data_IF_652240116344
#
_entry.id   IF_652240116344
#
_cell.length_a   1.000
_cell.length_b   1.000
_cell.length_c   1.000
_cell.angle_alpha   90.00
_cell.angle_beta   90.00
_cell.angle_gamma   90.00
#
_symmetry.space_group_name_H-M   'P 1'
#
loop_
_entity.id
_entity.type
_entity.pdbx_description
1 polymer ?
#
# COMPACT_ATOMS: atom_id res chain seq x y z
N UNK A 1 -7.27 -41.85 61.48
CA UNK A 1 -6.60 -42.15 60.83
C UNK A 1 -7.30 -41.40 59.74
N UNK A 2 -8.36 -41.67 59.15
CA UNK A 2 -9.33 -41.38 57.48
C UNK A 2 -9.58 -39.76 57.99
N UNK A 3 -10.05 -38.79 58.29
CA UNK A 3 -10.17 -37.31 58.11
C UNK A 3 -9.06 -36.76 57.50
N UNK A 4 -7.80 -36.97 58.53
CA UNK A 4 -6.34 -36.69 58.24
C UNK A 4 -5.75 -36.66 56.31
N UNK A 5 -6.29 -37.66 55.79
CA UNK A 5 -6.49 -37.49 54.59
C UNK A 5 -6.99 -37.11 53.64
N UNK A 6 -8.00 -36.66 53.98
CA UNK A 6 -9.43 -36.16 53.22
C UNK A 6 -9.00 -34.45 53.34
N UNK A 7 -8.53 -34.07 54.35
CA UNK A 7 -8.13 -33.14 54.43
C UNK A 7 -7.31 -32.21 53.38
N UNK A 8 -5.98 -33.15 53.58
CA UNK A 8 -4.76 -33.64 52.52
C UNK A 8 -5.62 -33.49 50.87
N UNK A 9 -6.35 -34.29 50.95
CA UNK A 9 -7.02 -34.51 49.52
C UNK A 9 -7.20 -33.03 48.85
N UNK A 10 -7.94 -32.67 49.79
CA UNK A 10 -9.31 -31.03 49.51
C UNK A 10 -7.93 -30.02 49.37
N UNK A 11 -7.00 -30.29 50.10
CA UNK A 11 -5.77 -29.20 50.03
C UNK A 11 -4.85 -29.23 48.76
N UNK A 12 -4.56 -30.65 48.49
CA UNK A 12 -4.08 -30.29 47.03
C UNK A 12 -4.89 -30.46 46.00
N UNK A 13 -6.54 -30.36 45.87
CA UNK A 13 -7.85 -30.17 44.93
C UNK A 13 -7.48 -28.85 44.79
N UNK A 14 -7.83 -28.09 46.16
CA UNK A 14 -7.67 -26.34 45.99
C UNK A 14 -6.65 -25.77 45.34
N UNK A 15 -5.21 -26.27 45.55
CA UNK A 15 -4.33 -25.78 45.34
C UNK A 15 -4.30 -25.84 43.77
N UNK A 16 -4.25 -26.83 43.72
CA UNK A 16 -4.39 -27.37 41.78
C UNK A 16 -5.30 -26.65 40.87
N UNK A 17 -6.73 -26.20 41.25
CA UNK A 17 -7.50 -25.05 40.88
C UNK A 17 -7.02 -23.65 40.58
N UNK A 18 -6.29 -23.07 41.36
CA UNK A 18 -5.20 -21.56 41.91
C UNK A 18 -4.51 -21.12 41.20
N UNK A 19 -3.80 -22.17 40.32
CA UNK A 19 -2.33 -22.35 39.86
C UNK A 19 -2.73 -21.69 37.95
N UNK A 20 -2.94 -20.21 38.49
CA UNK A 20 -2.64 -19.15 37.05
C UNK A 20 -1.63 -20.14 36.76
N UNK A 21 -1.13 -20.00 35.33
CA UNK A 21 -0.09 -20.05 35.04
C UNK A 21 0.31 -18.42 34.34
N UNK A 22 0.39 -17.75 35.14
CA UNK A 22 0.54 -16.34 35.22
C UNK A 22 2.23 -16.01 34.40
N UNK A 23 2.46 -15.13 33.21
CA UNK A 23 3.69 -15.17 33.38
C UNK A 23 4.41 -14.39 34.17
N UNK A 24 6.00 -14.72 34.53
CA UNK A 24 6.44 -14.86 35.92
C UNK A 24 7.16 -13.21 35.23
N UNK A 25 7.52 -12.34 35.84
CA UNK A 25 7.80 -11.17 35.15
C UNK A 25 9.46 -10.80 35.53
N UNK A 26 10.37 -11.78 36.22
CA UNK A 26 11.45 -11.23 35.98
C UNK A 26 11.97 -12.79 34.84
N UNK A 27 11.16 -13.84 34.33
CA UNK A 27 11.39 -14.96 33.05
C UNK A 27 11.52 -14.10 32.08
N UNK A 28 10.93 -12.65 31.86
CA UNK A 28 10.85 -12.15 30.78
C UNK A 28 12.04 -11.98 30.07
N UNK A 29 12.37 -12.06 28.61
CA UNK A 29 14.00 -11.74 27.93
C UNK A 29 13.76 -10.61 28.07
N UNK A 30 14.90 -9.86 28.03
CA UNK A 30 14.94 -8.97 28.47
C UNK A 30 15.96 -8.31 26.79
N UNK A 31 15.87 -7.72 25.98
CA UNK A 31 16.28 -6.77 25.05
C UNK A 31 17.45 -6.10 25.42
N UNK A 32 18.57 -5.28 24.88
CA UNK A 32 19.58 -4.61 25.25
C UNK A 32 18.62 -3.02 25.25
N UNK A 33 18.61 -2.52 25.51
CA UNK A 33 18.17 -1.32 25.53
C UNK A 33 18.93 0.14 24.60
N UNK A 34 18.99 1.14 23.89
CA UNK A 34 19.79 2.24 23.29
C UNK A 34 19.25 3.00 22.88
N UNK A 35 19.68 4.09 22.75
CA UNK A 35 19.06 5.15 21.43
C UNK A 35 19.03 4.98 20.46
N UNK A 36 18.75 5.89 19.14
CA UNK A 36 18.32 5.85 18.09
C UNK A 36 20.33 5.80 17.69
N UNK A 37 20.85 6.79 18.25
CA UNK A 37 22.08 7.12 17.62
C UNK A 37 23.01 6.04 18.12
N UNK A 38 23.12 5.51 19.10
CA UNK A 38 23.54 3.90 19.95
C UNK A 38 23.47 3.63 18.26
N UNK A 39 22.70 2.90 18.27
CA UNK A 39 22.03 1.89 17.41
C UNK A 39 22.63 2.23 16.12
N UNK A 40 22.72 3.13 16.03
CA UNK A 40 22.97 3.81 14.31
C UNK A 40 24.49 3.49 14.18
N UNK A 41 25.33 4.01 15.41
CA UNK A 41 26.65 3.71 15.48
C UNK A 41 27.35 2.25 15.96
N UNK A 42 26.18 1.50 15.81
CA UNK A 42 26.82 0.21 15.82
C UNK A 42 26.96 -0.92 14.67
N UNK A 43 27.97 -0.88 14.17
CA UNK A 43 28.57 -1.12 12.93
C UNK A 43 28.98 -2.76 12.75
N UNK A 44 28.97 -3.37 13.88
CA UNK A 44 29.75 -4.62 14.00
C UNK A 44 28.14 -5.71 14.41
N UNK A 45 27.12 -5.63 14.79
CA UNK A 45 26.28 -6.17 15.31
C UNK A 45 26.33 -7.41 14.11
N UNK A 46 25.79 -8.54 14.62
CA UNK A 46 25.53 -10.01 13.99
C UNK A 46 24.17 -9.62 13.43
N UNK A 47 24.00 -10.16 12.39
CA UNK A 47 22.60 -10.32 11.58
C UNK A 47 21.99 -10.88 12.29
N UNK A 48 20.43 -10.45 12.78
CA UNK A 48 19.67 -11.09 13.11
C UNK A 48 19.28 -10.54 14.90
N UNK A 49 20.55 -9.71 14.82
CA UNK A 49 20.71 -9.26 16.24
C UNK A 49 19.47 -8.22 16.19
N UNK A 50 18.83 -8.24 17.84
CA UNK A 50 17.78 -7.51 17.91
C UNK A 50 18.34 -6.37 19.16
N UNK A 51 17.22 -5.65 19.07
CA UNK A 51 17.91 -3.98 20.28
C UNK A 51 16.91 -3.38 20.43
N UNK A 52 16.38 -3.01 21.69
CA UNK A 52 15.48 -1.63 22.00
C UNK A 52 15.71 -0.73 21.24
N UNK A 53 14.72 -0.04 20.87
CA UNK A 53 15.06 1.39 20.87
C UNK A 53 13.93 2.38 21.70
N UNK A 54 15.05 3.15 22.68
CA UNK A 54 14.39 3.65 23.84
C UNK A 54 13.68 5.16 23.30
N UNK A 55 14.17 5.68 22.42
CA UNK A 55 13.64 6.91 21.64
C UNK A 55 12.34 6.55 21.08
N UNK A 56 12.41 5.58 20.21
CA UNK A 56 11.24 5.49 19.31
C UNK A 56 10.15 4.11 19.92
N UNK A 57 10.81 3.26 20.90
CA UNK A 57 10.05 2.02 22.01
C UNK A 57 9.60 1.27 21.24
N UNK A 58 10.58 0.77 20.26
CA UNK A 58 10.23 -0.29 19.27
C UNK A 58 11.63 -1.27 19.21
N UNK A 59 10.74 -2.23 18.92
CA UNK A 59 12.34 -3.06 18.50
C UNK A 59 12.92 -3.11 17.42
N UNK A 60 13.99 -3.24 16.99
CA UNK A 60 15.28 -3.16 15.49
C UNK A 60 15.65 -4.31 15.68
N UNK A 61 15.79 -4.89 14.38
CA UNK A 61 16.45 -6.03 14.07
C UNK A 61 17.48 -5.77 12.74
N UNK A 62 18.78 -6.08 13.24
CA UNK A 62 20.04 -5.82 12.50
C UNK A 62 19.90 -6.84 11.04
N UNK A 63 19.79 -6.38 9.40
CA UNK A 63 19.67 -6.93 8.71
C UNK A 63 21.27 -7.51 8.12
N UNK A 64 21.95 -6.96 8.80
CA UNK A 64 23.97 -7.21 8.26
C UNK A 64 24.36 -6.36 7.39
N UNK A 65 23.14 -4.88 6.98
CA UNK A 65 24.02 -4.27 6.82
C UNK A 65 22.99 -2.69 7.72
N UNK A 66 21.93 -2.58 8.22
CA UNK A 66 21.13 -1.41 8.43
C UNK A 66 20.30 -1.89 9.40
N UNK A 67 19.75 -1.56 10.97
CA UNK A 67 19.21 -1.49 11.85
C UNK A 67 17.44 -1.11 11.51
N UNK A 68 17.15 -2.23 11.17
CA UNK A 68 15.27 -1.82 10.42
C UNK A 68 14.10 -2.22 11.99
N UNK A 69 12.96 -1.18 11.54
CA UNK A 69 11.91 -1.52 13.07
C UNK A 69 11.59 -3.07 12.84
N UNK A 70 11.71 -3.62 13.54
CA UNK A 70 10.52 -4.96 13.58
C UNK A 70 9.09 -4.62 13.72
N UNK A 71 8.38 -5.53 12.11
CA UNK A 71 7.05 -4.85 12.84
C UNK A 71 6.99 -3.52 11.93
N UNK A 72 7.65 -3.26 11.15
CA UNK A 72 7.00 -1.73 10.36
C UNK A 72 6.18 -2.00 9.50
N UNK A 73 5.25 -1.47 8.98
CA UNK A 73 4.26 -1.56 8.07
C UNK A 73 4.42 -1.73 6.72
N UNK A 74 4.70 -2.86 6.06
CA UNK A 74 4.93 -2.74 4.80
C UNK A 74 4.30 -2.54 3.83
N UNK A 75 2.87 -2.24 3.92
CA UNK A 75 1.72 -2.04 3.34
C UNK A 75 1.16 -0.60 3.33
N UNK A 76 1.15 0.48 2.18
CA UNK A 76 0.67 2.23 2.43
C UNK A 76 -0.11 2.05 1.35
N UNK A 77 -1.78 2.42 1.57
CA UNK A 77 -2.77 3.01 0.81
C UNK A 77 -2.38 4.45 0.87
N UNK A 78 -2.73 5.59 -0.33
CA UNK A 78 -3.14 6.39 -0.57
C UNK A 78 -3.89 6.90 -1.72
N UNK A 79 -3.63 8.18 -1.84
CA UNK A 79 -4.56 8.82 -3.23
C UNK A 79 -3.46 9.84 -3.97
N UNK A 80 -3.84 9.50 -5.24
CA UNK A 80 -3.33 11.31 -5.84
C UNK A 80 -3.84 11.78 -6.81
N UNK A 81 -3.79 12.91 -7.67
CA UNK A 81 -4.90 13.23 -9.07
C UNK A 81 -3.75 13.23 -9.81
N UNK A 82 -3.97 12.65 -10.93
CA UNK A 82 -3.66 13.42 -12.10
C UNK A 82 -4.29 14.75 -12.91
N UNK A 83 -3.84 15.65 -13.20
CA UNK A 83 -4.43 16.74 -13.38
C UNK A 83 -4.12 17.24 -14.52
N UNK A 84 -3.09 16.59 -15.68
CA UNK A 84 -2.41 17.34 -16.94
C UNK A 84 -1.09 16.42 -17.25
N UNK A 85 -0.64 16.75 -18.23
CA UNK A 85 1.06 15.72 -18.34
C UNK A 85 2.12 16.44 -17.55
N UNK A 86 2.89 15.10 -17.44
CA UNK A 86 4.08 15.79 -16.77
C UNK A 86 4.51 15.18 -15.27
N UNK A 87 5.72 15.25 -15.14
CA UNK A 87 6.20 14.74 -13.53
C UNK A 87 5.25 14.77 -12.46
N UNK A 88 4.89 13.82 -12.18
CA UNK A 88 4.09 13.83 -10.62
C UNK A 88 4.82 13.14 -9.19
N UNK A 89 4.91 13.83 -8.08
CA UNK A 89 5.38 13.36 -7.44
C UNK A 89 4.77 12.43 -6.04
N UNK A 90 4.86 11.68 -5.63
CA UNK A 90 3.94 11.01 -4.44
C UNK A 90 4.81 10.64 -3.64
N UNK A 91 4.96 11.70 -2.33
CA UNK A 91 5.91 11.32 -1.10
C UNK A 91 4.95 11.12 -0.08
N UNK A 92 5.42 10.82 1.24
CA UNK A 92 5.19 10.45 2.77
C UNK A 92 4.82 8.91 2.74
N UNK A 93 4.97 8.45 1.88
CA UNK A 93 4.84 6.73 2.07
C UNK A 93 6.49 6.69 3.76
N UNK A 94 5.71 5.30 4.58
CA UNK A 94 7.55 5.37 5.12
C UNK A 94 8.41 4.70 5.10
N UNK A 95 8.51 3.97 4.22
CA UNK A 95 9.34 3.30 3.10
C UNK A 95 9.89 3.38 2.43
N UNK A 96 11.06 3.15 1.46
CA UNK A 96 10.98 3.16 -0.20
C UNK A 96 9.85 1.57 -0.44
N UNK A 97 8.93 2.27 -1.75
CA UNK A 97 8.33 1.07 -2.32
C UNK A 97 9.25 0.13 -3.22
N UNK A 98 8.57 -0.79 -3.19
CA UNK A 98 10.04 -1.75 -4.31
C UNK A 98 8.71 -2.48 -5.57
N UNK A 99 7.42 -2.14 -5.02
CA UNK A 99 5.92 -2.37 -6.30
C UNK A 99 5.37 -1.32 -5.28
N UNK A 100 3.96 -0.80 -6.67
CA UNK A 100 2.83 -0.29 -6.68
C UNK A 100 1.75 -0.87 -7.19
N UNK A 101 0.51 -0.97 -6.75
CA UNK A 101 -0.69 -1.10 -7.51
C UNK A 101 -1.62 0.13 -7.37
N UNK A 102 -2.10 0.13 -8.57
CA UNK A 102 -2.97 1.54 -9.09
C UNK A 102 -4.67 1.11 -9.58
N UNK A 103 -5.13 1.88 -8.84
CA UNK A 103 -7.12 1.67 -9.70
C UNK A 103 -7.26 2.87 -9.76
N UNK A 104 -7.73 3.24 -10.64
CA UNK A 104 -8.68 4.61 -10.90
C UNK A 104 -9.91 4.73 -12.29
N UNK A 105 -11.17 5.28 -12.01
CA UNK A 105 -12.12 5.43 -12.47
C UNK A 105 -12.07 6.34 -13.30
N UNK A 106 -12.63 5.75 -14.77
CA UNK A 106 -12.96 6.97 -15.10
C UNK A 106 -14.39 8.15 -14.94
N UNK A 107 -13.76 9.63 -14.96
CA UNK A 107 -14.82 10.99 -14.72
C UNK A 107 -14.81 10.76 -12.79
N UNK A 108 -13.46 10.60 -12.25
CA UNK A 108 -13.18 10.46 -10.76
C UNK A 108 -12.18 11.70 -10.67
N UNK A 109 -12.76 12.72 -11.17
CA UNK A 109 -11.62 13.80 -10.90
C UNK A 109 -11.14 14.27 -9.73
N UNK A 110 -12.34 14.41 -8.41
CA UNK A 110 -11.72 14.92 -7.64
C UNK A 110 -11.90 14.07 -6.84
N UNK A 111 -11.10 14.33 -5.40
CA UNK A 111 -11.44 13.67 -4.16
C UNK A 111 -12.41 13.48 -3.63
N UNK A 112 -13.48 14.61 -3.35
CA UNK A 112 -15.09 14.40 -3.26
C UNK A 112 -15.45 15.34 -4.23
N UNK A 113 -16.24 14.06 -4.88
CA UNK A 113 -17.17 14.69 -5.91
C UNK A 113 -19.05 13.46 -5.77
N UNK A 114 -19.94 14.48 -5.20
CA UNK A 114 -21.59 13.43 -5.72
C UNK A 114 -21.88 14.36 -6.60
N UNK A 115 -21.87 14.33 -7.99
CA UNK A 115 -22.58 14.86 -9.00
C UNK A 115 -22.31 14.08 -10.00
N UNK A 116 -23.63 14.46 -11.05
CA UNK A 116 -23.90 14.09 -12.47
C UNK A 116 -22.51 14.50 -13.03
N UNK A 117 -22.22 14.16 -14.68
CA UNK A 117 -20.82 14.45 -15.09
C UNK A 117 -21.15 16.13 -15.73
N UNK A 118 -21.97 16.85 -14.95
CA UNK A 118 -22.02 18.15 -15.59
C UNK A 118 -22.07 18.59 -16.52
N UNK A 119 -22.68 17.66 -18.04
CA UNK A 119 -23.69 17.96 -19.07
C UNK A 119 -24.56 17.10 -19.53
N UNK A 120 -25.05 17.47 -21.04
CA UNK A 120 -26.16 17.18 -21.31
C UNK A 120 -26.61 16.28 -21.60
N UNK A 121 -27.67 15.61 -21.55
CA UNK A 121 -27.79 14.35 -21.69
C UNK A 121 -27.69 13.45 -23.16
N UNK A 122 -27.23 12.64 -22.95
CA UNK A 122 -26.86 11.46 -23.90
C UNK A 122 -25.72 12.07 -24.54
N UNK A 123 -24.32 12.73 -24.23
CA UNK A 123 -23.63 13.36 -24.38
C UNK A 123 -22.11 12.05 -24.55
N UNK A 124 -21.44 12.79 -26.10
CA UNK A 124 -21.07 11.38 -26.72
C UNK A 124 -19.41 11.31 -26.81
N UNK A 125 -18.94 12.86 -25.65
CA UNK A 125 -17.91 13.13 -25.34
C UNK A 125 -17.08 12.67 -23.77
N UNK A 126 -16.22 12.55 -23.26
CA UNK A 126 -15.16 11.98 -22.61
C UNK A 126 -16.27 11.86 -21.07
N UNK A 127 -16.82 12.83 -20.98
CA UNK A 127 -17.87 13.12 -19.12
C UNK A 127 -19.03 11.85 -19.43
N UNK A 128 -19.24 11.01 -20.77
CA UNK A 128 -19.69 9.80 -20.98
C UNK A 128 -19.29 8.48 -20.88
N UNK A 129 -17.90 8.81 -20.99
CA UNK A 129 -16.89 6.94 -20.76
C UNK A 129 -17.30 6.95 -19.36
N UNK A 130 -17.46 5.51 -19.20
CA UNK A 130 -17.40 4.80 -17.69
C UNK A 130 -16.60 3.39 -18.13
N UNK A 131 -15.71 3.24 -16.79
CA UNK A 131 -15.11 2.03 -16.46
C UNK A 131 -14.05 2.19 -15.49
N UNK A 132 -13.16 1.39 -15.44
CA UNK A 132 -12.36 1.12 -14.35
C UNK A 132 -10.59 0.19 -14.96
N UNK A 133 -9.41 1.29 -14.11
CA UNK A 133 -8.50 0.30 -14.93
C UNK A 133 -7.71 -0.55 -13.33
N UNK A 134 -6.91 -1.14 -13.57
CA UNK A 134 -5.93 -1.55 -12.50
C UNK A 134 -4.42 -2.02 -13.29
N UNK A 135 -3.97 -1.31 -12.84
CA UNK A 135 -2.21 -1.43 -12.66
C UNK A 135 -1.33 -1.50 -11.77
N UNK A 136 -0.05 -1.80 -12.23
CA UNK A 136 1.11 -1.84 -11.22
C UNK A 136 2.59 -1.50 -12.08
N UNK A 137 2.92 -1.26 -10.67
CA UNK A 137 4.76 -0.87 -11.39
C UNK A 137 5.24 -1.42 -9.82
N UNK A 138 6.75 -2.27 -10.53
CA UNK A 138 7.31 -2.79 -9.62
C UNK A 138 8.70 -2.71 -9.75
N UNK A 139 9.93 -2.61 -9.12
CA UNK A 139 11.41 -2.39 -9.14
C UNK A 139 12.04 -4.18 -9.49
N UNK A 140 12.33 -4.09 -10.14
CA UNK A 140 12.63 -5.95 -10.50
C UNK A 140 14.57 -5.46 -10.57
N UNK A 141 15.15 -5.04 -9.59
CA UNK A 141 16.86 -4.93 -9.70
C UNK A 141 17.37 -4.03 -10.15
N UNK A 142 16.08 -2.53 -10.16
CA UNK A 142 17.00 -1.34 -11.21
C UNK A 142 15.88 -1.03 -12.61
N UNK A 143 15.39 -2.27 -12.77
CA UNK A 143 14.27 -2.28 -13.97
C UNK A 143 12.78 -2.18 -13.54
N UNK A 144 11.85 -1.05 -14.22
CA UNK A 144 10.63 -0.87 -13.36
C UNK A 144 9.93 -1.77 -14.73
N UNK A 145 9.31 -3.15 -13.80
CA UNK A 145 8.08 -3.53 -14.94
C UNK A 145 6.48 -3.38 -14.45
N UNK A 146 6.09 -2.85 -15.87
CA UNK A 146 4.90 -2.61 -15.43
C UNK A 146 3.19 -2.91 -16.41
N UNK A 147 2.04 -3.16 -15.77
CA UNK A 147 1.52 -3.14 -16.70
C UNK A 147 -0.26 -2.56 -16.14
N UNK A 148 -0.68 -2.19 -17.21
CA UNK A 148 -2.21 -1.39 -17.39
C UNK A 148 -2.95 -2.75 -17.76
N UNK A 149 -4.45 -2.60 -17.26
CA UNK A 149 -5.55 -2.94 -17.90
C UNK A 149 -6.64 -2.34 -17.58
N UNK A 150 -7.11 -1.36 -18.47
CA UNK A 150 -8.59 -0.88 -18.59
C UNK A 150 -9.34 -1.17 -19.54
N UNK A 151 -11.68 -1.72 -18.43
CA UNK A 151 -12.24 -1.85 -19.18
C UNK A 151 -13.71 -1.04 -19.34
N UNK A 152 -14.21 -0.55 -20.05
CA UNK A 152 -14.91 0.43 -20.20
C UNK A 152 -15.68 0.30 -21.46
N UNK A 153 -16.86 1.53 -21.07
CA UNK A 153 -17.82 1.78 -22.55
C UNK A 153 -18.05 3.42 -22.30
N UNK A 154 -19.46 3.30 -23.18
CA UNK A 154 -20.10 4.69 -22.96
C UNK A 154 -21.28 4.60 -21.99
N UNK A 155 -21.63 5.52 -21.44
CA UNK A 155 -23.27 5.47 -20.59
C UNK A 155 -23.98 5.67 -21.39
N UNK A 156 -23.79 5.71 -22.90
CA UNK A 156 -25.20 5.74 -24.08
C UNK A 156 -25.34 4.38 -24.73
N UNK A 157 -24.23 3.24 -24.52
CA UNK A 157 -24.15 1.90 -25.09
C UNK A 157 -22.88 1.47 -24.39
N UNK A 158 -23.74 0.19 -24.26
CA UNK A 158 -22.75 -0.99 -23.07
C UNK A 158 -22.51 -1.98 -23.96
N UNK A 159 -23.06 -2.16 -25.25
CA UNK A 159 -23.15 -3.25 -26.52
C UNK A 159 -21.50 -2.65 -27.29
N UNK A 160 -21.19 -1.78 -26.94
CA UNK A 160 -19.90 -2.10 -28.15
C UNK A 160 -18.82 -0.99 -26.88
N UNK A 161 -17.40 -2.32 -26.50
CA UNK A 161 -17.04 -1.41 -24.87
C UNK A 161 -15.69 -1.10 -25.71
N UNK A 162 -14.70 -0.29 -24.66
CA UNK A 162 -13.40 0.60 -24.50
C UNK A 162 -13.01 -0.57 -23.89
N UNK A 163 -11.24 -0.73 -24.50
CA UNK A 163 -10.24 -1.72 -23.98
C UNK A 163 -9.13 -0.81 -24.05
N UNK A 164 -8.14 -1.17 -22.74
CA UNK A 164 -7.22 -0.57 -23.31
C UNK A 164 -6.04 -2.02 -22.20
N UNK A 165 -5.00 -2.26 -22.61
CA UNK A 165 -3.72 -2.62 -22.05
C UNK A 165 -2.06 -2.80 -22.24
N UNK A 166 -1.92 -2.53 -21.75
CA UNK A 166 -0.42 -1.63 -21.50
C UNK A 166 0.65 -2.45 -21.03
N UNK A 167 2.27 -2.88 -21.56
CA UNK A 167 2.91 -3.46 -20.59
C UNK A 167 4.17 -2.19 -20.39
N UNK A 168 3.67 -1.19 -20.80
CA UNK A 168 4.61 -0.01 -21.16
C UNK A 168 4.11 1.59 -19.88
N UNK A 169 3.27 1.14 -19.23
CA UNK A 169 2.27 1.97 -18.37
C UNK A 169 1.98 1.29 -17.23
N UNK A 170 2.03 1.91 -16.16
CA UNK A 170 1.08 1.65 -14.90
C UNK A 170 0.18 2.42 -14.88
N UNK A 171 -0.66 3.45 -15.48
CA UNK A 171 -1.41 3.81 -15.14
C UNK A 171 -2.17 4.08 -16.98
N UNK A 172 -3.80 3.77 -17.08
CA UNK A 172 -4.01 4.03 -18.23
C UNK A 172 -5.47 3.95 -18.51
N UNK A 173 -6.04 5.03 -18.85
CA UNK A 173 -8.06 5.53 -18.64
C UNK A 173 -8.41 5.53 -20.27
N UNK A 174 -8.41 4.87 -20.64
CA UNK A 174 -9.55 5.17 -22.29
C UNK A 174 -10.84 5.68 -22.56
N UNK A 175 -11.06 7.04 -23.05
CA UNK A 175 -12.15 7.50 -23.14
C UNK A 175 -12.42 6.97 -24.38
N UNK A 176 -13.95 7.00 -24.33
CA UNK A 176 -14.70 6.27 -25.75
C UNK A 176 -15.89 6.97 -26.02
N UNK A 177 -16.48 7.10 -27.05
CA UNK A 177 -17.91 7.07 -27.63
C UNK A 177 -18.71 6.60 -27.47
N UNK A 178 -20.20 6.57 -27.87
CA UNK A 178 -21.13 5.75 -27.75
C UNK A 178 -20.50 4.43 -28.59
N UNK A 179 -19.84 4.30 -29.70
CA UNK A 179 -19.82 3.47 -30.25
C UNK A 179 -18.39 2.54 -29.69
N UNK A 180 -18.30 2.40 -28.98
CA UNK A 180 -16.45 2.37 -28.39
C UNK A 180 -15.36 3.49 -29.09
N UNK A 181 -15.70 3.45 -29.96
CA UNK A 181 -14.47 4.66 -31.25
C UNK A 181 -13.67 5.77 -29.64
N UNK A 182 -12.13 5.26 -29.66
CA UNK A 182 -11.13 6.11 -28.75
C UNK A 182 -11.55 7.59 -28.96
N UNK A 183 -11.42 8.13 -27.80
CA UNK A 183 -11.63 9.86 -27.89
C UNK A 183 -10.12 10.52 -27.53
N UNK A 184 -9.62 9.36 -26.38
CA UNK A 184 -8.42 9.72 -25.54
C UNK A 184 -7.68 8.73 -24.64
N UNK A 185 -6.79 8.65 -24.20
CA UNK A 185 -6.20 8.20 -23.00
C UNK A 185 -5.39 9.54 -22.00
N UNK A 186 -5.77 8.75 -20.92
CA UNK A 186 -4.64 9.05 -19.33
C UNK A 186 -4.37 8.19 -19.24
N UNK A 187 -2.80 8.21 -19.88
CA UNK A 187 -1.92 7.82 -19.02
C UNK A 187 -0.61 7.96 -18.50
N UNK A 188 0.05 6.79 -17.55
CA UNK A 188 1.23 7.66 -16.89
C UNK A 188 2.34 5.92 -16.80
N UNK A 189 3.53 6.58 -16.05
CA UNK A 189 4.79 5.49 -16.05
C UNK A 189 5.55 5.51 -14.81
N UNK A 190 5.74 4.86 -14.27
CA UNK A 190 6.38 5.07 -12.50
C UNK A 190 8.37 5.50 -13.54
N UNK A 191 8.81 6.39 -13.12
CA UNK A 191 9.97 6.82 -13.32
C UNK A 191 11.00 6.20 -12.51
N UNK A 192 10.68 6.37 -10.99
CA UNK A 192 11.98 5.86 -9.45
C UNK A 192 10.71 6.10 -8.67
N UNK A 193 10.57 4.71 -7.94
CA UNK A 193 10.80 4.27 -6.46
C UNK A 193 11.87 5.47 -5.64
N UNK A 194 11.39 6.28 -4.90
CA UNK A 194 12.39 6.93 -3.72
C UNK A 194 12.05 6.74 -2.40
N UNK A 195 13.07 7.17 -1.42
CA UNK A 195 12.86 6.69 -0.26
C UNK A 195 11.80 7.14 0.39
N UNK A 196 10.83 7.61 0.28
CA UNK A 196 9.49 7.74 1.30
C UNK A 196 8.39 8.13 -0.35
N UNK A 197 8.59 7.15 -0.90
CA UNK A 197 7.79 7.69 -1.92
C UNK A 197 7.94 7.16 -3.47
N UNK A 198 7.40 7.47 -4.37
CA UNK A 198 7.80 7.42 -6.22
C UNK A 198 7.29 8.40 -6.99
N UNK A 199 8.11 8.45 -7.91
CA UNK A 199 7.79 9.65 -9.19
C UNK A 199 7.13 8.95 -10.45
N UNK A 200 6.06 9.25 -11.09
CA UNK A 200 5.51 9.14 -12.28
C UNK A 200 5.45 9.94 -13.15
N UNK A 201 5.38 10.01 -14.78
CA UNK A 201 5.74 10.85 -15.69
C UNK A 201 3.90 10.48 -16.62
N UNK A 202 3.28 11.47 -16.19
CA UNK A 202 1.71 11.31 -17.35
C UNK A 202 2.06 11.82 -18.58
N UNK A 203 2.12 11.01 -19.41
CA UNK A 203 2.69 11.24 -20.99
C UNK A 203 1.51 11.37 -22.18
N UNK A 204 0.37 10.98 -21.62
CA UNK A 204 -0.94 11.33 -22.46
C UNK A 204 -1.85 12.06 -20.97
N UNK A 205 -2.60 12.74 -21.56
CA UNK A 205 -3.62 13.42 -20.60
C UNK A 205 -5.32 13.79 -21.36
N UNK A 206 -6.15 12.74 -21.65
CA UNK A 206 -7.28 13.27 -21.45
C UNK A 206 -8.40 13.73 -20.69
N UNK A 207 -8.25 13.78 -19.25
CA UNK A 207 -9.09 14.22 -18.45
C UNK A 207 -8.39 13.55 -17.24
N UNK A 208 -9.15 14.64 -15.98
CA UNK A 208 -8.90 14.47 -15.27
C UNK A 208 -9.12 13.28 -14.06
N UNK A 209 -7.98 12.32 -13.55
CA UNK A 209 -8.12 11.07 -12.45
C UNK A 209 -8.10 11.00 -11.06
N UNK A 210 -8.42 10.46 -10.44
CA UNK A 210 -8.22 9.99 -8.52
C UNK A 210 -7.50 8.71 -8.95
N UNK A 211 -6.38 8.64 -8.38
CA UNK A 211 -5.63 7.28 -8.75
C UNK A 211 -5.80 6.85 -7.08
N UNK A 212 -6.11 5.36 -6.72
CA UNK A 212 -6.22 4.80 -5.51
C UNK A 212 -4.87 4.31 -5.73
N UNK A 213 -3.74 4.21 -4.58
CA UNK A 213 -2.85 3.50 -5.10
C UNK A 213 -2.50 2.52 -3.71
N UNK A 214 -1.88 1.29 -3.65
CA UNK A 214 -1.08 0.59 -2.71
C UNK A 214 0.57 0.40 -2.84
N UNK A 215 1.09 0.52 -1.85
CA UNK A 215 3.26 0.57 -2.18
C UNK A 215 3.26 -0.38 -1.19
N UNK A 216 3.63 -1.08 -1.63
CA UNK A 216 4.62 -1.83 -1.04
C UNK A 216 6.18 -1.76 -0.61
N UNK A 217 6.44 -2.28 0.46
CA UNK A 217 8.18 -2.69 0.37
C UNK A 217 8.86 -4.24 -0.10
#
# INVERSE_FOLDING_TARGET
>A
MRLKNYILLTIILLTGVIANAQLESGLLLGLTNATTADINATTDAATGSLVFNTDTNQVYVFDGTSWSQMGQKTTYTGTFRISGTGAVSVSGIPFQPSSVSFVAYANIEDFDINADNGTRNNENGLPNAYGSMKGFARDDNGTITEQVIFNGGSGNSINDISRYASSSHSIGLRYANQNGDNLGLTTATVTAFTSNGFTLNTDNYADGIVVIFEAHR
#
